data_IF_583763107629
#
_entry.id   IF_583763107629
#
_cell.length_a   1.000
_cell.length_b   1.000
_cell.length_c   1.000
_cell.angle_alpha   90.00
_cell.angle_beta   90.00
_cell.angle_gamma   90.00
#
_symmetry.space_group_name_H-M   'P 1'
#
loop_
_entity.id
_entity.type
_entity.pdbx_description
1 polymer ?
#
# COMPACT_ATOMS: atom_id res chain seq x y z
N UNK A 1 -0.16 -37.06 -8.04
CA UNK A 1 0.49 -36.38 -7.29
C UNK A 1 0.15 -34.90 -7.18
N UNK A 2 -1.15 -34.54 -6.98
CA UNK A 2 -1.99 -33.72 -7.01
C UNK A 2 -1.87 -32.69 -6.55
N UNK A 3 -1.55 -31.49 -6.95
CA UNK A 3 -1.25 -30.36 -6.20
C UNK A 3 -2.76 -30.20 -6.02
N UNK A 4 -3.05 -30.35 -5.26
CA UNK A 4 -4.41 -29.84 -4.28
C UNK A 4 -4.63 -27.80 -4.45
N UNK A 5 -5.31 -27.49 -5.43
CA UNK A 5 -5.35 -25.95 -5.29
C UNK A 5 -5.57 -25.29 -3.41
N UNK A 6 -4.76 -24.69 -3.25
CA UNK A 6 -4.39 -24.15 -2.17
C UNK A 6 -5.86 -23.40 -2.11
N UNK A 7 -7.16 -23.51 -1.56
CA UNK A 7 -8.15 -22.24 -1.78
C UNK A 7 -7.31 -21.18 -1.06
N UNK A 8 -7.21 -19.77 -1.95
CA UNK A 8 -6.57 -18.59 -1.27
C UNK A 8 -6.96 -17.78 -0.16
N UNK A 9 -8.55 -18.57 -0.30
CA UNK A 9 -9.38 -17.72 1.15
C UNK A 9 -9.55 -18.62 2.31
N UNK A 10 -8.50 -19.76 2.66
CA UNK A 10 -8.14 -20.55 3.92
C UNK A 10 -6.75 -19.92 4.35
N UNK A 11 -6.15 -19.10 3.56
CA UNK A 11 -5.07 -18.58 3.76
C UNK A 11 -5.29 -17.05 4.77
N UNK A 12 -5.84 -16.60 6.00
CA UNK A 12 -5.71 -15.86 6.57
C UNK A 12 -4.72 -14.62 6.33
N UNK A 13 -3.74 -14.92 6.01
CA UNK A 13 -3.09 -13.62 5.93
C UNK A 13 -2.61 -13.38 4.21
N UNK A 14 -3.13 -14.28 3.48
CA UNK A 14 -2.81 -14.06 2.09
C UNK A 14 -4.38 -13.04 1.85
N UNK A 15 -5.38 -13.81 2.47
CA UNK A 15 -6.73 -12.99 2.05
C UNK A 15 -6.69 -11.16 3.05
N UNK A 16 -5.81 -10.85 4.24
CA UNK A 16 -5.26 -10.29 4.69
C UNK A 16 -4.52 -9.17 3.83
N UNK A 17 -3.58 -9.90 3.12
CA UNK A 17 -2.36 -9.09 2.36
C UNK A 17 -3.15 -8.71 1.23
N UNK A 18 -3.95 -9.08 0.26
CA UNK A 18 -4.83 -8.72 -0.72
C UNK A 18 -5.61 -7.23 -0.94
N UNK A 19 -6.36 -7.35 0.82
CA UNK A 19 -6.92 -6.38 1.38
C UNK A 19 -6.26 -5.10 1.25
N UNK A 20 -4.88 -5.43 1.73
CA UNK A 20 -4.02 -3.92 2.17
C UNK A 20 -3.40 -3.48 0.78
N UNK A 21 -3.30 -4.71 -0.13
CA UNK A 21 -2.57 -4.21 -1.64
C UNK A 21 -3.43 -3.31 -2.24
N UNK A 22 -4.94 -3.56 -2.39
CA UNK A 22 -5.90 -3.24 -2.82
C UNK A 22 -6.04 -1.82 -2.25
N UNK A 23 -5.70 -1.43 -0.74
CA UNK A 23 -5.74 0.14 -0.72
C UNK A 23 -5.12 0.38 -0.92
N UNK A 24 -3.39 0.34 -1.03
CA UNK A 24 -2.84 1.21 -1.51
C UNK A 24 -2.92 1.23 -3.12
N UNK A 25 -3.44 0.24 -4.14
CA UNK A 25 -4.02 1.02 -5.10
C UNK A 25 -5.02 1.85 -5.47
N UNK A 26 -5.76 2.36 -4.72
CA UNK A 26 -6.64 3.74 -4.24
C UNK A 26 -6.09 4.73 -4.34
N UNK A 27 -4.68 4.56 -3.47
CA UNK A 27 -3.81 5.80 -3.35
C UNK A 27 -4.31 6.66 -2.34
N UNK A 28 -3.65 7.61 -1.90
CA UNK A 28 -3.26 8.21 -0.73
C UNK A 28 -4.73 8.29 -0.29
N UNK A 29 -5.39 7.77 0.11
CA UNK A 29 -6.77 8.02 0.46
C UNK A 29 -6.52 7.61 2.22
N UNK A 30 -7.63 8.33 3.27
CA UNK A 30 -7.23 8.14 4.61
C UNK A 30 -8.25 6.94 4.69
N UNK A 31 -7.89 5.89 4.21
CA UNK A 31 -8.34 4.62 4.58
C UNK A 31 -7.65 4.11 5.67
N UNK A 32 -8.17 3.72 7.13
CA UNK A 32 -7.37 2.91 7.84
C UNK A 32 -6.78 1.50 7.36
N UNK A 33 -5.26 1.34 7.41
CA UNK A 33 -4.86 0.30 7.14
C UNK A 33 -5.39 -0.73 7.88
N UNK A 34 -5.71 -1.83 7.01
CA UNK A 34 -6.42 -2.85 8.19
C UNK A 34 -5.40 -3.53 8.69
N UNK A 35 -5.52 -4.03 10.38
CA UNK A 35 -4.53 -4.36 11.13
C UNK A 35 -4.81 -5.98 10.76
N UNK A 36 -3.88 -7.02 10.80
CA UNK A 36 -4.12 -8.81 10.84
C UNK A 36 -3.70 -8.69 12.67
N UNK A 37 -4.88 -9.37 12.88
CA UNK A 37 -4.77 -9.93 14.41
C UNK A 37 -5.07 -11.80 14.28
N UNK A 38 -4.43 -12.16 12.67
CA UNK A 38 -4.69 -13.64 12.85
C UNK A 38 -3.06 -14.08 13.49
N UNK A 39 -2.93 -15.19 12.88
CA UNK A 39 -1.79 -16.14 13.64
C UNK A 39 -0.60 -15.54 12.96
N UNK A 40 0.48 -15.05 13.31
CA UNK A 40 1.61 -14.58 12.64
C UNK A 40 2.64 -15.35 13.03
N UNK A 41 3.80 -14.91 11.86
CA UNK A 41 5.25 -15.74 12.06
C UNK A 41 6.28 -14.69 11.90
N UNK A 42 7.09 -14.86 12.17
CA UNK A 42 8.55 -14.02 11.72
C UNK A 42 8.27 -13.45 10.35
N UNK A 43 8.03 -14.62 9.31
CA UNK A 43 8.25 -14.34 7.56
C UNK A 43 6.73 -13.27 7.48
N UNK A 44 5.38 -13.51 8.42
CA UNK A 44 4.16 -12.61 8.09
C UNK A 44 4.74 -11.00 8.80
N UNK A 45 5.87 -11.10 9.54
CA UNK A 45 5.87 -10.12 10.21
C UNK A 45 6.91 -8.87 9.74
N UNK A 46 7.75 -9.84 9.01
CA UNK A 46 9.04 -9.32 8.02
C UNK A 46 7.90 -8.75 6.33
N UNK A 47 6.98 -9.55 6.02
CA UNK A 47 6.49 -8.99 5.06
C UNK A 47 5.42 -7.86 5.18
N UNK A 48 4.72 -7.55 6.25
CA UNK A 48 3.80 -6.64 6.76
C UNK A 48 4.65 -5.31 7.26
N UNK A 49 6.23 -5.51 7.64
CA UNK A 49 7.03 -4.37 8.16
C UNK A 49 7.34 -3.75 6.97
N UNK A 50 7.93 -4.53 5.82
CA UNK A 50 8.31 -4.61 4.60
C UNK A 50 7.17 -3.30 3.57
N UNK A 51 5.97 -3.91 3.71
CA UNK A 51 4.93 -3.00 2.91
C UNK A 51 4.97 -1.58 3.63
N UNK A 52 4.60 -2.22 4.87
CA UNK A 52 4.90 -0.72 5.31
C UNK A 52 5.82 0.44 5.23
N UNK A 53 7.35 0.24 4.96
CA UNK A 53 8.14 0.37 4.64
C UNK A 53 7.97 0.97 3.18
N UNK A 54 7.37 0.38 1.82
CA UNK A 54 7.29 0.70 0.48
C UNK A 54 5.84 1.96 0.11
N UNK A 55 4.76 1.58 1.31
CA UNK A 55 3.86 2.29 1.39
C UNK A 55 4.09 3.92 1.75
N UNK A 56 5.27 3.99 2.36
CA UNK A 56 5.64 4.96 3.29
C UNK A 56 6.17 5.91 2.11
N UNK A 57 7.53 5.41 1.84
CA UNK A 57 7.83 5.74 0.51
C UNK A 57 7.28 6.62 -0.85
N UNK A 58 6.57 5.32 -0.99
CA UNK A 58 5.27 5.96 -1.91
C UNK A 58 4.48 6.93 -1.57
N UNK A 59 3.81 7.00 -0.76
CA UNK A 59 2.94 8.59 -0.45
C UNK A 59 3.88 9.39 -0.24
N UNK A 60 5.23 9.42 0.00
CA UNK A 60 6.19 10.22 0.38
C UNK A 60 7.10 10.96 -1.56
N UNK A 61 6.83 10.45 -2.20
CA UNK A 61 7.32 10.13 -3.30
C UNK A 61 6.04 11.31 -4.24
N UNK A 62 4.65 10.19 -4.10
CA UNK A 62 3.95 11.42 -4.17
C UNK A 62 3.07 12.59 -3.57
N UNK A 63 3.35 12.83 -2.67
CA UNK A 63 3.46 13.79 -1.80
C UNK A 63 4.37 15.17 -2.55
N UNK A 64 5.89 14.45 -3.04
CA UNK A 64 6.89 15.40 -3.45
C UNK A 64 6.86 15.70 -4.71
N UNK A 65 6.10 15.38 -5.55
CA UNK A 65 5.76 14.93 -6.61
C UNK A 65 4.56 16.19 -6.87
N UNK A 66 3.43 15.94 -5.68
CA UNK A 66 2.46 17.09 -5.78
C UNK A 66 2.91 18.50 -5.55
N UNK A 67 3.92 18.67 -4.54
CA UNK A 67 4.43 19.73 -4.03
C UNK A 67 5.31 20.31 -5.23
N UNK A 68 6.09 19.40 -6.12
CA UNK A 68 6.77 20.06 -7.24
C UNK A 68 5.64 20.85 -8.17
N UNK A 69 4.66 20.02 -8.78
CA UNK A 69 3.53 20.43 -9.76
C UNK A 69 3.05 21.38 -9.16
N UNK A 70 2.53 21.89 -7.80
CA UNK A 70 1.98 22.88 -7.30
C UNK A 70 3.15 24.12 -7.66
N UNK A 71 4.07 23.68 -7.15
CA UNK A 71 5.19 24.58 -7.59
C UNK A 71 5.41 25.71 -8.68
N UNK A 72 5.30 24.36 -9.52
CA UNK A 72 5.42 24.58 -11.34
C UNK A 72 4.49 25.31 -11.87
N UNK A 73 2.77 25.01 -11.18
CA UNK A 73 1.39 25.73 -11.36
C UNK A 73 1.81 27.19 -10.77
N UNK A 74 2.59 27.84 -10.01
CA UNK A 74 2.46 28.73 -9.42
C UNK A 74 3.10 29.61 -10.14
N UNK A 75 4.30 28.95 -10.50
CA UNK A 75 5.55 29.72 -11.59
C UNK A 75 4.49 30.16 -12.85
N UNK A 76 3.78 29.24 -13.93
CA UNK A 76 3.16 29.64 -14.65
C UNK A 76 2.00 30.25 -14.50
N UNK A 77 1.97 31.22 -13.75
CA UNK A 77 0.53 32.25 -13.28
C UNK A 77 -0.09 32.82 -14.45
N UNK A 78 -0.71 33.29 -14.09
CA UNK A 78 -1.30 33.94 -15.70
C UNK A 78 -1.12 34.87 -16.44
N UNK A 79 -1.38 35.00 -17.93
CA UNK A 79 -0.15 35.64 -18.44
C UNK A 79 -1.14 36.73 -18.32
N UNK A 80 -1.28 38.09 -17.60
CA UNK A 80 -1.78 38.86 -17.81
C UNK A 80 -3.31 38.93 -17.00
#
# INVERSE_FOLDING_TARGET
MDAEPHNSFSDPFLAHLVLVLSIYELGPFPAPVPRYDGPSTWQTDNILRALKTMARRMYTAEDTLASIKASENWENGPDT
#
